data_IF_391682505514
#
_entry.id   IF_391682505514
#
_cell.length_a   1.000
_cell.length_b   1.000
_cell.length_c   1.000
_cell.angle_alpha   90.00
_cell.angle_beta   90.00
_cell.angle_gamma   90.00
#
_symmetry.space_group_name_H-M   'P 1'
#
loop_
_entity.id
_entity.type
_entity.pdbx_description
1 polymer ?
#
# COMPACT_ATOMS: atom_id res chain seq x y z
N UNK A 1 3.60 20.61 8.43
CA UNK A 1 3.84 18.94 7.86
C UNK A 1 4.68 18.63 7.62
N UNK A 2 5.13 17.33 8.33
CA UNK A 2 6.28 16.88 8.06
C UNK A 2 6.41 16.01 7.28
N UNK A 3 7.97 16.39 6.06
CA UNK A 3 8.36 16.10 4.70
C UNK A 3 8.06 14.46 4.75
N UNK A 4 7.61 13.93 3.59
CA UNK A 4 7.57 12.22 3.82
C UNK A 4 9.51 12.34 3.20
N UNK A 5 10.41 11.42 3.62
CA UNK A 5 11.69 10.93 2.53
C UNK A 5 11.94 11.19 1.51
N UNK A 6 10.75 10.94 0.46
CA UNK A 6 10.95 11.50 -0.97
C UNK A 6 10.76 12.65 -1.23
N UNK A 7 9.75 13.86 -0.74
CA UNK A 7 9.60 15.36 -0.92
C UNK A 7 10.79 15.73 -0.27
N UNK A 8 11.76 15.30 0.99
CA UNK A 8 13.12 15.49 1.43
C UNK A 8 14.32 15.11 0.47
N UNK A 9 13.93 14.37 -0.50
CA UNK A 9 14.85 13.97 -1.52
C UNK A 9 15.00 15.02 -2.98
N UNK A 10 13.24 15.10 -3.10
CA UNK A 10 13.10 16.34 -4.42
C UNK A 10 13.28 17.76 -3.71
N UNK A 11 13.46 17.99 -2.62
CA UNK A 11 13.57 19.53 -1.58
C UNK A 11 15.12 19.89 -1.68
N UNK A 12 16.20 18.60 -1.78
CA UNK A 12 17.26 18.69 -1.87
C UNK A 12 17.80 19.05 -2.86
N UNK A 13 17.07 18.10 -4.42
CA UNK A 13 17.58 17.91 -5.74
C UNK A 13 17.13 19.29 -6.32
N UNK A 14 16.07 19.98 -5.66
CA UNK A 14 16.19 21.48 -6.39
C UNK A 14 16.91 22.53 -5.37
N UNK A 15 16.83 22.28 -4.09
CA UNK A 15 18.04 23.26 -3.40
C UNK A 15 19.53 23.15 -4.28
N UNK A 16 19.37 21.83 -4.40
CA UNK A 16 21.12 21.50 -5.51
C UNK A 16 21.01 22.40 -6.58
N UNK A 17 20.04 22.20 -7.47
CA UNK A 17 19.59 23.01 -8.80
C UNK A 17 19.98 24.50 -8.60
N UNK A 18 19.25 24.43 -7.55
CA UNK A 18 19.11 26.53 -7.27
C UNK A 18 20.42 27.07 -7.18
N UNK A 19 21.07 26.14 -6.35
CA UNK A 19 22.89 26.37 -6.06
C UNK A 19 23.08 26.83 -7.27
N UNK A 20 23.23 25.87 -8.11
CA UNK A 20 24.30 25.76 -9.37
C UNK A 20 24.01 26.94 -10.53
N UNK A 21 21.83 27.23 -10.59
CA UNK A 21 21.54 28.46 -11.67
C UNK A 21 22.23 29.59 -11.05
N UNK A 22 21.63 29.70 -9.69
CA UNK A 22 22.34 30.82 -8.79
C UNK A 22 23.73 31.27 -9.41
N UNK A 23 24.80 30.27 -9.18
CA UNK A 23 26.19 30.57 -9.26
C UNK A 23 26.42 30.64 -10.78
N UNK A 24 25.76 30.07 -11.77
CA UNK A 24 26.12 30.34 -13.16
C UNK A 24 25.29 31.73 -13.41
N UNK A 25 24.59 32.16 -12.90
CA UNK A 25 23.74 33.87 -13.34
C UNK A 25 24.49 35.04 -12.32
N UNK A 26 25.07 34.73 -12.06
CA UNK A 26 26.39 35.60 -11.19
C UNK A 26 27.42 35.52 -11.78
N UNK A 27 27.98 34.64 -11.97
CA UNK A 27 29.45 34.66 -13.12
C UNK A 27 28.33 35.24 -14.31
N UNK A 28 27.95 34.88 -15.64
CA UNK A 28 27.05 35.72 -16.25
C UNK A 28 27.21 36.89 -16.31
N UNK A 29 26.28 37.52 -15.09
CA UNK A 29 26.13 39.13 -14.71
C UNK A 29 27.05 39.55 -14.10
N UNK A 30 28.69 39.05 -13.90
CA UNK A 30 29.57 39.39 -13.57
C UNK A 30 30.58 39.85 -14.45
N UNK A 31 30.57 38.68 -15.32
CA UNK A 31 31.33 38.58 -16.91
C UNK A 31 30.63 39.95 -17.63
N UNK A 32 29.62 40.11 -17.80
CA UNK A 32 29.01 40.88 -18.93
C UNK A 32 29.15 42.15 -18.30
N UNK A 33 29.03 42.76 -16.84
CA UNK A 33 29.60 44.07 -15.83
C UNK A 33 30.97 44.30 -16.45
N UNK A 34 31.84 43.14 -16.33
CA UNK A 34 33.81 43.22 -16.93
C UNK A 34 33.36 43.73 -18.18
N UNK A 35 32.69 42.78 -18.96
CA UNK A 35 32.84 43.46 -20.79
C UNK A 35 32.24 44.66 -20.88
N UNK A 36 31.61 45.29 -20.36
CA UNK A 36 30.99 46.19 -20.41
C UNK A 36 31.59 47.66 -19.93
N UNK A 37 32.39 46.97 -19.19
CA UNK A 37 33.05 48.35 -18.36
C UNK A 37 34.76 48.06 -19.00
N UNK A 38 35.13 46.77 -19.66
CA UNK A 38 36.88 46.94 -20.17
C UNK A 38 36.37 47.43 -21.62
N UNK A 39 34.96 47.34 -22.34
CA UNK A 39 34.84 47.85 -23.69
C UNK A 39 34.46 49.26 -23.62
N UNK A 40 34.30 49.85 -22.66
CA UNK A 40 34.07 51.32 -22.21
C UNK A 40 35.86 52.33 -21.91
N UNK A 41 36.57 51.33 -21.12
CA UNK A 41 37.90 51.66 -21.24
C UNK A 41 38.60 51.69 -22.09
N UNK A 42 38.43 50.73 -23.32
CA UNK A 42 38.79 50.86 -24.49
C UNK A 42 38.55 51.74 -25.33
N UNK A 43 37.10 52.10 -25.36
CA UNK A 43 36.62 53.52 -26.21
C UNK A 43 37.03 54.75 -25.74
N UNK A 44 37.48 54.59 -24.73
CA UNK A 44 38.23 56.19 -23.76
C UNK A 44 36.78 56.54 -23.15
N UNK A 45 36.26 56.45 -23.25
CA UNK A 45 34.55 56.91 -22.47
C UNK A 45 34.73 56.78 -21.11
N UNK A 46 35.94 56.44 -20.46
CA UNK A 46 36.35 56.01 -19.29
C UNK A 46 37.53 56.55 -19.04
N UNK A 47 37.94 58.02 -18.49
CA UNK A 47 39.61 58.21 -17.76
C UNK A 47 39.58 57.84 -16.62
N UNK A 48 40.96 57.02 -16.77
CA UNK A 48 41.20 55.84 -15.71
C UNK A 48 42.63 57.01 -14.89
N UNK A 49 42.60 58.32 -15.66
CA UNK A 49 43.43 59.74 -14.62
C UNK A 49 43.19 59.89 -13.50
N UNK A 50 43.24 60.30 -12.61
CA UNK A 50 43.35 60.52 -11.04
C UNK A 50 41.73 60.33 -10.37
N UNK A 51 41.60 59.53 -9.85
CA UNK A 51 41.23 58.95 -8.46
C UNK A 51 39.04 59.31 -8.74
N UNK A 52 38.51 59.20 -9.78
CA UNK A 52 37.30 59.24 -10.12
C UNK A 52 37.13 58.02 -10.87
N UNK A 53 38.02 57.05 -10.82
CA UNK A 53 37.38 55.27 -10.91
C UNK A 53 36.52 54.71 -9.84
N UNK A 54 35.52 54.59 -9.33
CA UNK A 54 34.43 53.79 -8.59
C UNK A 54 34.48 52.60 -9.26
N UNK A 55 34.45 51.22 -8.80
CA UNK A 55 34.70 50.07 -9.59
C UNK A 55 33.07 49.60 -9.09
N UNK A 56 32.63 50.21 -7.39
CA UNK A 56 31.09 50.31 -7.30
C UNK A 56 30.20 51.15 -8.14
N UNK A 57 30.36 51.70 -9.16
CA UNK A 57 29.46 52.33 -9.87
C UNK A 57 29.46 51.44 -11.08
N UNK A 58 30.34 50.32 -11.54
CA UNK A 58 30.36 49.80 -12.56
C UNK A 58 30.08 48.56 -12.06
N UNK A 59 30.14 47.52 -11.50
CA UNK A 59 29.82 46.51 -10.61
C UNK A 59 28.66 46.33 -9.41
N UNK A 60 28.03 45.89 -9.18
CA UNK A 60 27.21 45.07 -8.00
C UNK A 60 27.60 44.80 -7.07
N UNK A 61 27.65 44.76 -6.11
CA UNK A 61 28.00 43.69 -4.81
C UNK A 61 28.04 42.63 -4.63
N UNK A 62 27.08 42.25 -5.65
CA UNK A 62 27.01 40.65 -5.98
C UNK A 62 28.23 39.92 -6.77
N UNK A 63 28.46 40.90 -8.11
CA UNK A 63 29.33 40.81 -9.05
C UNK A 63 30.74 41.05 -8.47
N UNK A 64 30.74 41.78 -7.56
CA UNK A 64 31.58 41.74 -6.82
C UNK A 64 32.43 40.56 -5.75
N UNK A 65 31.30 40.01 -5.73
CA UNK A 65 31.44 38.95 -4.40
C UNK A 65 31.37 37.19 -5.09
N UNK A 66 31.03 37.43 -7.12
CA UNK A 66 31.14 36.66 -7.59
C UNK A 66 33.21 36.24 -8.05
N UNK A 67 33.42 37.49 -8.26
CA UNK A 67 34.56 37.67 -8.39
C UNK A 67 35.59 37.59 -6.94
N UNK A 68 35.37 37.51 -6.20
CA UNK A 68 36.47 37.44 -4.99
C UNK A 68 36.10 35.75 -4.86
N UNK A 69 34.89 35.27 -5.01
CA UNK A 69 34.57 33.83 -4.68
C UNK A 69 35.53 32.98 -5.06
N UNK A 70 35.48 33.25 -6.83
CA UNK A 70 36.31 32.55 -7.97
C UNK A 70 37.88 32.35 -7.62
N UNK A 71 38.29 33.62 -7.01
CA UNK A 71 39.80 33.32 -6.48
C UNK A 71 40.12 33.15 -5.12
N UNK A 72 39.27 33.12 -4.55
CA UNK A 72 39.46 32.38 -3.08
C UNK A 72 39.56 33.37 -1.93
N UNK A 73 40.75 32.83 -1.20
CA UNK A 73 41.50 33.60 -0.29
C UNK A 73 42.39 34.99 -0.84
N UNK A 74 42.64 34.62 -2.28
CA UNK A 74 43.34 35.84 -3.59
C UNK A 74 41.76 36.70 -3.72
N UNK A 75 40.63 36.55 -3.05
CA UNK A 75 39.91 37.43 -3.83
C UNK A 75 39.99 38.72 -3.85
N UNK A 76 39.91 39.42 -2.20
CA UNK A 76 40.24 40.34 -1.79
C UNK A 76 41.64 41.10 -2.89
N UNK A 77 42.77 40.43 -3.18
CA UNK A 77 43.57 41.19 -3.30
C UNK A 77 43.39 41.31 -5.09
N UNK A 78 42.71 40.77 -5.82
CA UNK A 78 41.80 40.40 -6.96
C UNK A 78 41.30 41.79 -6.73
N UNK A 79 40.04 42.13 -6.50
CA UNK A 79 39.46 43.10 -6.19
C UNK A 79 40.18 44.71 -5.83
N UNK A 80 41.08 44.73 -5.42
CA UNK A 80 41.94 45.79 -5.10
C UNK A 80 42.80 45.95 -6.21
N UNK A 81 43.11 44.86 -7.48
CA UNK A 81 43.84 45.45 -8.22
C UNK A 81 42.92 45.86 -9.12
N UNK A 82 41.41 45.55 -9.02
CA UNK A 82 40.86 45.70 -9.56
C UNK A 82 40.53 47.62 -10.08
N UNK A 83 41.07 47.78 -9.09
CA UNK A 83 40.50 49.52 -8.27
C UNK A 83 42.04 50.58 -9.22
N UNK A 84 42.82 49.43 -8.58
CA UNK A 84 44.06 50.63 -9.20
C UNK A 84 44.32 50.09 -10.63
N UNK A 85 44.31 49.08 -11.16
CA UNK A 85 44.77 49.02 -12.72
C UNK A 85 43.31 47.45 -13.28
N UNK A 86 42.21 48.49 -13.68
CA UNK A 86 41.32 47.68 -13.98
C UNK A 86 41.31 47.30 -15.54
N UNK A 87 42.43 48.09 -16.33
CA UNK A 87 42.91 47.61 -17.90
C UNK A 87 43.47 46.19 -18.21
N UNK A 88 44.47 45.97 -17.11
CA UNK A 88 45.16 44.87 -17.46
C UNK A 88 44.41 43.89 -16.25
N UNK A 89 43.42 44.16 -15.19
CA UNK A 89 43.01 43.11 -14.49
C UNK A 89 41.80 42.61 -15.09
N UNK A 90 40.82 43.29 -15.75
CA UNK A 90 39.67 42.50 -16.28
C UNK A 90 39.86 41.81 -17.74
N UNK A 91 40.68 41.32 -18.18
CA UNK A 91 41.21 40.83 -19.33
C UNK A 91 41.45 39.34 -18.59
N UNK A 92 42.02 39.07 -17.59
CA UNK A 92 42.15 37.77 -16.82
C UNK A 92 41.09 37.62 -16.10
N UNK A 93 40.39 38.32 -15.52
CA UNK A 93 39.19 37.82 -14.77
C UNK A 93 38.36 37.59 -15.61
N UNK A 94 38.09 38.09 -16.31
CA UNK A 94 37.32 37.59 -18.11
C UNK A 94 37.00 36.43 -18.35
N UNK A 95 38.27 35.98 -18.97
CA UNK A 95 38.80 34.93 -19.05
C UNK A 95 38.64 33.99 -18.09
N UNK A 96 39.03 34.37 -17.05
CA UNK A 96 38.62 32.84 -15.64
C UNK A 96 37.35 32.64 -15.71
N UNK A 97 36.64 34.15 -15.31
CA UNK A 97 35.21 34.14 -15.00
C UNK A 97 34.27 32.82 -16.55
N UNK A 98 34.61 32.92 -17.80
CA UNK A 98 34.39 31.87 -18.98
C UNK A 98 34.82 30.82 -18.89
N UNK A 99 36.25 30.91 -18.97
CA UNK A 99 36.30 29.35 -18.16
C UNK A 99 35.20 28.79 -17.20
N UNK A 100 35.13 29.29 -16.00
CA UNK A 100 34.75 28.98 -14.99
C UNK A 100 32.86 28.80 -15.48
N UNK A 101 32.59 29.59 -16.39
CA UNK A 101 31.08 29.26 -16.55
C UNK A 101 31.02 28.26 -17.75
N UNK A 102 32.09 27.84 -18.57
CA UNK A 102 32.21 26.97 -19.24
C UNK A 102 31.83 25.57 -18.33
N UNK A 103 33.03 25.57 -17.82
CA UNK A 103 32.93 24.63 -16.67
C UNK A 103 31.31 24.09 -15.80
N UNK A 104 31.25 25.12 -15.29
CA UNK A 104 29.81 24.96 -14.72
C UNK A 104 28.66 24.25 -15.55
N UNK A 105 28.35 25.00 -16.92
CA UNK A 105 27.73 25.10 -17.77
C UNK A 105 27.50 22.74 -18.52
N UNK A 106 28.91 22.43 -18.37
CA UNK A 106 28.77 21.50 -18.70
C UNK A 106 29.01 20.58 -17.25
N UNK A 107 29.13 20.81 -15.92
CA UNK A 107 28.56 19.98 -14.68
C UNK A 107 26.64 20.38 -14.66
N UNK A 108 26.28 21.42 -15.21
CA UNK A 108 24.61 21.34 -15.10
C UNK A 108 24.08 20.46 -16.12
N UNK A 109 25.19 20.37 -17.84
CA UNK A 109 24.56 19.23 -18.59
C UNK A 109 24.38 17.89 -17.89
N UNK A 110 25.34 17.61 -17.21
CA UNK A 110 25.75 16.10 -16.43
C UNK A 110 24.52 15.73 -15.10
N UNK A 111 24.54 16.95 -14.07
CA UNK A 111 23.68 17.27 -12.89
C UNK A 111 22.14 16.85 -13.79
N UNK A 112 21.61 17.62 -14.37
CA UNK A 112 20.17 17.74 -15.27
C UNK A 112 19.98 16.33 -15.53
N UNK A 113 20.44 15.72 -15.45
CA UNK A 113 20.39 13.88 -16.31
C UNK A 113 20.19 13.28 -14.70
N UNK A 114 20.84 13.41 -13.79
CA UNK A 114 20.64 12.70 -12.47
C UNK A 114 19.21 13.75 -11.53
N UNK A 115 19.17 15.36 -11.68
CA UNK A 115 18.03 15.11 -11.18
C UNK A 115 16.60 15.00 -11.89
N UNK A 116 17.10 14.71 -13.28
CA UNK A 116 15.83 14.05 -14.05
C UNK A 116 15.21 12.50 -13.74
N UNK A 117 16.26 12.11 -13.27
CA UNK A 117 16.06 10.41 -12.85
C UNK A 117 15.76 10.81 -11.58
N UNK A 118 16.17 11.08 -10.43
CA UNK A 118 15.08 11.89 -8.83
C UNK A 118 13.90 12.37 -9.15
N UNK A 119 13.82 13.11 -9.99
CA UNK A 119 12.43 13.33 -10.05
C UNK A 119 11.46 12.40 -10.62
N UNK A 120 11.77 11.69 -11.57
CA UNK A 120 11.02 10.48 -12.71
C UNK A 120 10.75 9.56 -11.38
N UNK A 121 11.99 9.25 -10.15
CA UNK A 121 11.51 8.41 -9.65
C UNK A 121 10.94 8.63 -8.12
N UNK A 122 11.03 9.70 -7.97
CA UNK A 122 10.16 10.10 -6.17
C UNK A 122 9.57 11.09 -6.53
N UNK A 123 9.27 11.89 -7.51
CA UNK A 123 7.61 12.84 -7.65
C UNK A 123 6.26 11.72 -7.02
N UNK A 124 5.98 11.08 -7.75
CA UNK A 124 4.73 10.39 -7.30
C UNK A 124 4.47 9.75 -5.74
N UNK A 125 6.00 9.17 -5.53
CA UNK A 125 6.05 8.68 -3.78
C UNK A 125 5.75 9.90 -3.06
N UNK A 126 6.19 10.55 -3.61
CA UNK A 126 6.21 12.18 -2.42
C UNK A 126 5.00 13.05 -2.65
N UNK A 127 4.22 12.36 -3.35
CA UNK A 127 2.53 12.81 -2.97
C UNK A 127 1.88 11.77 -2.25
N UNK A 128 2.65 10.37 -1.98
CA UNK A 128 1.56 9.87 -0.86
C UNK A 128 1.70 9.84 0.11
N UNK A 129 1.10 10.02 1.03
CA UNK A 129 1.05 10.57 2.82
C UNK A 129 0.61 9.29 2.62
N UNK A 130 -0.31 8.38 2.54
CA UNK A 130 -1.78 8.10 3.28
C UNK A 130 -0.84 6.03 3.34
N UNK A 131 -0.54 5.90 2.39
CA UNK A 131 0.01 4.53 1.83
C UNK A 131 1.19 4.13 3.60
N UNK A 132 1.99 5.23 4.27
CA UNK A 132 3.21 4.83 4.52
C UNK A 132 2.39 4.61 6.40
N UNK A 133 1.58 5.24 6.71
CA UNK A 133 0.77 4.74 8.27
C UNK A 133 -0.25 4.42 7.97
N UNK A 134 -0.89 3.97 6.07
CA UNK A 134 -1.51 2.95 6.40
C UNK A 134 -0.98 1.02 6.97
N UNK A 135 -0.01 1.05 6.11
CA UNK A 135 0.95 -0.09 6.14
C UNK A 135 1.37 -0.16 7.25
N UNK A 136 1.71 0.66 8.39
CA UNK A 136 2.48 0.59 9.71
C UNK A 136 1.02 -0.18 10.80
N UNK A 137 -0.35 0.61 10.95
CA UNK A 137 -1.29 0.63 11.08
C UNK A 137 -1.59 -1.30 10.97
N UNK A 138 -2.06 -1.30 9.54
CA UNK A 138 -2.72 -2.44 9.11
C UNK A 138 -2.11 -3.41 9.26
N UNK A 139 -0.59 -3.74 9.30
CA UNK A 139 -0.11 -4.75 9.67
C UNK A 139 -0.12 -4.93 11.15
N UNK A 140 -0.27 -4.20 12.56
CA UNK A 140 -0.68 -4.22 13.51
C UNK A 140 -2.28 -4.66 13.59
N UNK A 141 -2.81 -4.31 13.09
CA UNK A 141 -4.62 -4.70 12.84
C UNK A 141 -4.53 -6.43 12.23
N UNK A 142 -3.63 -6.48 11.65
CA UNK A 142 -3.37 -7.97 10.79
C UNK A 142 -3.06 -9.19 11.70
N UNK A 143 -2.75 -8.36 12.84
CA UNK A 143 -1.66 -9.63 14.16
C UNK A 143 -3.02 -10.27 14.80
N UNK A 144 -2.84 -11.66 15.24
CA UNK A 144 -3.53 -12.59 15.83
C UNK A 144 -4.05 -12.00 17.27
N UNK A 145 -3.32 -11.28 18.21
CA UNK A 145 -2.84 -10.16 19.15
C UNK A 145 -4.27 -9.59 19.06
N UNK A 146 -4.25 -8.56 18.23
CA UNK A 146 -5.17 -8.15 17.83
C UNK A 146 -6.68 -8.19 17.49
N UNK A 147 -6.43 -9.20 16.39
CA UNK A 147 -7.74 -9.81 16.17
C UNK A 147 -8.54 -10.58 17.38
N UNK A 148 -7.67 -11.32 18.01
CA UNK A 148 -8.25 -12.07 19.53
C UNK A 148 -8.85 -10.87 20.02
N UNK A 149 -8.16 -9.93 20.02
CA UNK A 149 -8.86 -8.62 21.07
C UNK A 149 -10.24 -8.10 21.01
N UNK A 150 -10.09 -7.83 19.61
CA UNK A 150 -11.62 -7.37 19.02
C UNK A 150 -12.23 -8.34 19.63
N UNK A 151 -12.20 -9.76 19.38
CA UNK A 151 -13.70 -10.62 19.69
C UNK A 151 -13.70 -10.59 20.83
N UNK A 152 -12.69 -10.96 21.93
CA UNK A 152 -13.09 -10.61 23.28
C UNK A 152 -13.72 -9.78 23.74
N UNK A 153 -13.48 -8.17 23.00
CA UNK A 153 -14.16 -7.00 23.24
C UNK A 153 -15.45 -7.20 22.83
N UNK A 154 -15.88 -7.90 21.36
CA UNK A 154 -16.88 -7.96 20.75
C UNK A 154 -17.95 -9.27 21.84
N UNK A 155 -17.48 -9.95 22.27
CA UNK A 155 -18.09 -11.32 23.58
C UNK A 155 -18.20 -10.63 25.19
N UNK A 156 -17.63 -9.47 25.28
CA UNK A 156 -18.08 -8.59 26.03
C UNK A 156 -19.37 -7.82 26.24
N UNK A 157 -19.51 -7.47 25.05
CA UNK A 157 -20.72 -6.56 24.65
C UNK A 157 -22.11 -7.29 24.12
N UNK A 158 -21.57 -8.38 23.52
CA UNK A 158 -22.94 -9.60 23.57
C UNK A 158 -23.40 -10.26 24.84
N UNK A 159 -22.69 -9.87 25.81
CA UNK A 159 -23.47 -10.56 26.74
C UNK A 159 -24.42 -10.25 27.49
N UNK A 160 -24.62 -9.09 26.66
CA UNK A 160 -26.38 -8.80 27.35
C UNK A 160 -27.43 -8.90 26.54
N UNK A 161 -27.30 -9.76 25.06
CA UNK A 161 -28.25 -10.07 24.13
C UNK A 161 -27.99 -11.49 23.72
N UNK A 162 -28.13 -12.44 24.48
CA UNK A 162 -27.55 -13.93 23.88
C UNK A 162 -27.73 -14.66 22.46
N UNK A 163 -28.34 -13.63 21.34
CA UNK A 163 -28.82 -14.63 20.31
C UNK A 163 -28.04 -13.42 19.17
N UNK A 164 -27.26 -12.45 19.16
CA UNK A 164 -26.48 -12.23 18.46
C UNK A 164 -25.53 -12.66 17.65
N UNK A 165 -25.08 -13.00 16.66
CA UNK A 165 -23.94 -13.64 16.38
C UNK A 165 -22.57 -12.71 16.56
N UNK A 166 -21.93 -13.34 17.16
CA UNK A 166 -20.20 -12.29 17.37
C UNK A 166 -19.61 -11.77 16.10
N UNK A 167 -19.89 -12.85 14.54
CA UNK A 167 -19.19 -12.75 13.65
C UNK A 167 -20.54 -12.52 12.68
N UNK A 168 -20.80 -11.79 11.85
CA UNK A 168 -21.39 -11.89 11.33
C UNK A 168 -20.86 -10.85 9.48
N UNK A 169 -21.32 -11.79 8.47
CA UNK A 169 -20.88 -11.62 6.84
C UNK A 169 -21.62 -11.67 5.82
N UNK A 170 -21.29 -10.44 5.44
CA UNK A 170 -22.43 -10.34 3.55
C UNK A 170 -21.12 -10.57 3.00
N UNK A 171 -21.44 -11.35 1.81
CA UNK A 171 -20.33 -11.21 0.78
C UNK A 171 -21.51 -11.05 -0.85
N UNK A 172 -21.27 -9.82 -1.69
CA UNK A 172 -22.16 -9.76 -2.59
C UNK A 172 -21.84 -9.93 -3.74
N UNK A 173 -20.19 -10.45 -4.05
CA UNK A 173 -19.82 -10.75 -5.72
C UNK A 173 -19.23 -12.18 -4.95
N UNK A 174 -19.97 -13.22 -5.95
CA UNK A 174 -19.38 -14.50 -5.61
C UNK A 174 -17.98 -14.72 -6.93
N UNK A 175 -17.86 -14.35 -7.71
CA UNK A 175 -16.48 -14.02 -8.30
C UNK A 175 -15.20 -13.66 -7.83
N UNK A 176 -15.43 -13.02 -7.22
CA UNK A 176 -14.36 -12.99 -5.78
C UNK A 176 -13.70 -14.21 -5.15
N UNK A 177 -14.27 -15.11 -4.27
CA UNK A 177 -14.44 -16.15 -4.15
C UNK A 177 -13.58 -16.72 -5.11
N UNK A 178 -13.50 -16.92 -5.91
CA UNK A 178 -13.03 -18.24 -7.51
C UNK A 178 -11.89 -17.11 -7.34
N UNK A 179 -11.43 -16.01 -7.42
CA UNK A 179 -10.41 -15.38 -7.19
C UNK A 179 -9.70 -15.45 -6.22
N UNK A 180 -10.18 -15.30 -4.94
CA UNK A 180 -9.17 -15.83 -3.90
C UNK A 180 -8.98 -17.08 -3.50
N UNK A 181 -9.24 -18.11 -4.12
CA UNK A 181 -8.94 -19.05 -4.09
C UNK A 181 -7.37 -19.45 -5.02
N UNK A 182 -8.26 -19.09 -5.96
CA UNK A 182 -6.35 -18.95 -7.13
C UNK A 182 -5.50 -18.51 -6.10
N UNK A 183 -5.57 -17.14 -5.64
CA UNK A 183 -4.47 -16.54 -4.78
C UNK A 183 -3.82 -17.54 -3.86
N UNK A 184 -5.05 -17.71 -3.21
CA UNK A 184 -4.74 -18.83 -2.04
C UNK A 184 -4.05 -20.23 -2.11
N UNK A 185 -4.26 -20.76 -3.64
CA UNK A 185 -3.76 -21.90 -4.16
C UNK A 185 -2.50 -21.76 -4.51
N UNK A 186 -2.17 -20.52 -5.40
CA UNK A 186 -0.43 -19.67 -5.82
C UNK A 186 0.17 -20.01 -4.54
N UNK A 187 -0.28 -18.86 -3.23
CA UNK A 187 0.57 -18.87 -2.61
C UNK A 187 0.86 -19.86 -1.54
N UNK A 188 -0.11 -20.55 -1.55
CA UNK A 188 0.48 -22.36 -1.18
C UNK A 188 1.88 -23.11 -1.86
N UNK A 189 1.87 -23.01 -3.21
CA UNK A 189 2.61 -23.52 -4.13
C UNK A 189 4.44 -22.93 -3.73
N UNK A 190 3.93 -21.36 -3.60
CA UNK A 190 5.43 -20.88 -3.18
C UNK A 190 5.39 -20.66 -2.04
N UNK A 191 5.18 -20.63 -1.15
CA UNK A 191 5.32 -20.72 0.34
C UNK A 191 5.89 -21.95 0.71
N UNK A 192 5.28 -23.58 0.46
CA UNK A 192 5.27 -24.69 0.83
C UNK A 192 6.09 -25.67 -0.03
N UNK A 193 7.08 -26.45 0.10
CA UNK A 193 7.56 -27.74 -1.19
C UNK A 193 6.92 -28.77 -0.78
N UNK A 194 5.95 -29.03 0.32
CA UNK A 194 5.38 -30.16 0.56
C UNK A 194 3.83 -30.52 0.22
N UNK A 195 3.77 -31.12 -0.81
CA UNK A 195 2.61 -31.25 -1.77
C UNK A 195 1.45 -31.90 -0.17
N UNK A 196 1.78 -32.52 0.66
CA UNK A 196 0.68 -33.23 1.69
C UNK A 196 -0.10 -31.58 2.52
N UNK A 197 1.36 -31.18 3.55
CA UNK A 197 0.29 -29.96 3.60
C UNK A 197 -0.55 -29.13 2.82
N UNK A 198 0.38 -28.70 1.51
CA UNK A 198 -0.54 -27.84 0.93
C UNK A 198 -1.87 -28.36 0.67
N UNK A 199 -1.84 -30.30 0.54
CA UNK A 199 -3.43 -30.53 -0.19
C UNK A 199 -4.37 -30.40 0.96
N UNK A 200 -3.78 -30.65 2.54
CA UNK A 200 -4.70 -30.43 3.44
C UNK A 200 -5.43 -28.65 3.42
N UNK A 201 -4.09 -27.77 4.01
CA UNK A 201 -4.39 -26.56 3.99
C UNK A 201 -5.95 -26.41 2.59
N UNK A 202 -5.51 -27.14 1.27
CA UNK A 202 -6.58 -26.46 0.21
C UNK A 202 -7.72 -27.28 0.60
N UNK A 203 -7.75 -28.24 1.17
CA UNK A 203 -9.50 -29.02 1.37
C UNK A 203 -9.69 -28.55 2.34
N UNK A 204 -9.02 -27.96 3.51
CA UNK A 204 -9.87 -27.02 4.65
C UNK A 204 -10.43 -25.77 3.86
N UNK A 205 -9.88 -25.14 2.49
CA UNK A 205 -10.33 -24.14 1.99
C UNK A 205 -11.88 -24.65 0.68
N UNK A 206 -11.70 -25.76 0.52
CA UNK A 206 -12.36 -25.93 -0.45
C UNK A 206 -13.95 -26.88 0.09
N UNK A 207 -13.13 -27.70 1.45
CA UNK A 207 -14.74 -28.24 2.33
C UNK A 207 -15.20 -27.54 3.37
N UNK A 208 -14.86 -26.38 3.66
CA UNK A 208 -14.94 -25.64 5.10
C UNK A 208 -15.59 -24.56 4.83
N UNK A 209 -14.37 -23.45 4.19
CA UNK A 209 -14.42 -22.32 3.73
C UNK A 209 -15.56 -22.17 2.59
N UNK A 210 -15.47 -22.85 1.64
CA UNK A 210 -16.60 -22.59 0.74
C UNK A 210 -17.97 -22.96 1.04
N UNK A 211 -17.79 -24.31 1.77
CA UNK A 211 -19.29 -24.65 2.40
C UNK A 211 -19.91 -23.41 3.32
N UNK A 212 -18.82 -23.02 4.24
CA UNK A 212 -19.46 -21.74 4.55
C UNK A 212 -20.17 -20.70 4.27
N UNK A 213 -19.16 -20.22 3.03
CA UNK A 213 -19.50 -18.94 2.40
C UNK A 213 -20.94 -19.73 1.56
N UNK A 214 -20.87 -20.42 1.43
CA UNK A 214 -22.06 -20.98 0.34
C UNK A 214 -22.21 -20.61 -1.54
N UNK A 215 -20.71 -20.73 -1.61
CA UNK A 215 -19.64 -21.08 -2.49
C UNK A 215 -20.10 -22.42 -3.15
N UNK A 216 -20.21 -22.94 -4.62
CA UNK A 216 -20.15 -24.14 -4.92
C UNK A 216 -18.81 -24.52 -5.20
N UNK A 217 -18.42 -26.00 -4.23
CA UNK A 217 -17.56 -26.39 -4.39
C UNK A 217 -16.80 -26.78 -6.03
N UNK A 218 -15.41 -25.64 -5.94
CA UNK A 218 -14.54 -26.08 -7.31
C UNK A 218 -14.35 -27.18 -7.57
N UNK A 219 -14.65 -27.55 -9.10
CA UNK A 219 -14.54 -28.90 -9.70
C UNK A 219 -13.06 -29.27 -10.03
N UNK A 220 -11.91 -28.06 -9.81
CA UNK A 220 -10.97 -28.67 -10.67
C UNK A 220 -9.88 -28.95 -9.80
N UNK A 221 -10.25 -29.24 -8.48
CA UNK A 221 -8.95 -29.82 -7.21
C UNK A 221 -9.08 -31.57 -7.21
N UNK A 222 -9.97 -31.60 -7.95
CA UNK A 222 -9.84 -33.52 -7.60
C UNK A 222 -9.06 -34.10 -8.65
N UNK A 223 -8.31 -33.28 -9.99
CA UNK A 223 -7.21 -34.06 -10.49
C UNK A 223 -5.73 -34.09 -10.37
N UNK A 224 -5.71 -32.81 -8.82
CA UNK A 224 -3.74 -32.91 -8.87
C UNK A 224 -3.88 -33.67 -6.89
N UNK A 225 -4.72 -33.95 -6.26
CA UNK A 225 -4.42 -34.34 -5.04
C UNK A 225 -4.68 -35.95 -4.81
N UNK A 226 -5.64 -36.74 -5.44
CA UNK A 226 -6.32 -38.42 -5.41
C UNK A 226 -4.75 -39.26 -5.89
N UNK A 227 -4.30 -39.18 -4.82
CA UNK A 227 -3.55 -40.57 -4.77
C UNK A 227 -3.36 -41.21 -3.35
N UNK A 228 -4.81 -41.68 -2.65
CA UNK A 228 -5.44 -42.41 -1.54
C UNK A 228 -6.79 -42.63 -1.68
N UNK A 229 -6.75 -43.91 -2.23
CA UNK A 229 -8.26 -43.92 -2.31
C UNK A 229 -9.39 -43.88 -1.20
N UNK A 230 -10.91 -43.75 -0.99
CA UNK A 230 -11.70 -43.93 -0.11
C UNK A 230 -11.74 -45.59 0.13
N UNK A 231 -12.17 -45.68 1.29
CA UNK A 231 -12.34 -47.15 1.49
C UNK A 231 -14.10 -47.60 0.86
N UNK A 232 -14.19 -48.74 0.19
CA UNK A 232 -15.21 -49.43 -0.41
C UNK A 232 -16.55 -49.49 0.57
N UNK A 233 -17.94 -48.85 -0.16
CA UNK A 233 -19.26 -49.53 0.43
C UNK A 233 -19.97 -49.76 -0.83
N UNK A 234 -20.39 -51.02 -1.08
CA UNK A 234 -21.22 -51.45 -2.07
C UNK A 234 -22.46 -50.81 -2.39
N UNK A 235 -22.82 -51.36 -3.67
CA UNK A 235 -24.05 -50.87 -4.32
C UNK A 235 -25.14 -51.13 -3.84
N UNK A 236 -25.77 -49.92 -4.07
CA UNK A 236 -27.70 -50.68 -4.45
C UNK A 236 -28.44 -49.48 -4.81
N UNK A 237 -29.23 -49.70 -6.12
CA UNK A 237 -29.78 -48.63 -6.98
C UNK A 237 -31.53 -48.39 -6.63
N UNK A 238 -31.96 -47.07 -7.11
CA UNK A 238 -33.23 -46.24 -6.75
C UNK A 238 -33.58 -45.08 -7.22
N UNK A 239 -33.95 -45.47 -8.30
CA UNK A 239 -34.81 -43.79 -9.23
C UNK A 239 -35.81 -43.15 -8.40
N UNK A 240 -35.75 -41.86 -8.58
CA UNK A 240 -36.83 -41.40 -8.47
C UNK A 240 -37.27 -39.85 -7.61
N UNK A 241 -37.74 -39.24 -8.32
CA UNK A 241 -38.43 -37.61 -7.90
C UNK A 241 -38.02 -36.38 -7.40
N UNK A 242 -38.12 -35.35 -7.67
CA UNK A 242 -37.75 -34.06 -7.45
C UNK A 242 -38.53 -33.53 -6.31
N UNK A 243 -37.55 -33.33 -5.16
CA UNK A 243 -38.08 -32.59 -3.78
C UNK A 243 -38.23 -31.29 -3.85
N UNK A 244 -39.01 -30.52 -4.52
CA UNK A 244 -39.78 -28.86 -3.88
C UNK A 244 -39.07 -28.83 -2.98
N UNK A 245 -38.38 -28.43 -1.99
CA UNK A 245 -38.50 -27.95 -0.80
C UNK A 245 -38.10 -26.34 -0.90
N UNK A 246 -39.75 -25.86 -0.23
CA UNK A 246 -39.75 -24.45 0.20
C UNK A 246 -38.92 -23.87 1.19
N UNK A 247 -38.91 -22.48 0.39
CA UNK A 247 -37.61 -21.66 1.57
C UNK A 247 -37.69 -21.58 3.12
N UNK A 248 -36.11 -21.72 2.65
CA UNK A 248 -35.65 -21.19 4.25
C UNK A 248 -34.44 -20.59 4.17
N UNK A 249 -34.84 -20.01 5.39
CA UNK A 249 -33.35 -19.11 5.37
C UNK A 249 -32.19 -19.46 5.26
N UNK A 250 -31.25 -19.63 4.55
CA UNK A 250 -29.82 -20.96 4.64
C UNK A 250 -29.14 -20.11 5.06
N UNK A 251 -29.25 -19.85 7.31
CA UNK A 251 -28.59 -19.60 8.22
C UNK A 251 -27.46 -20.64 8.36
N UNK A 252 -26.53 -20.07 7.51
CA UNK A 252 -25.03 -21.27 7.71
C UNK A 252 -24.11 -20.45 9.30
N UNK A 253 -24.46 -21.31 9.92
CA UNK A 253 -23.79 -21.11 11.48
C UNK A 253 -22.85 -21.89 11.62
N UNK A 254 -21.62 -21.83 12.57
CA UNK A 254 -19.73 -22.51 13.00
C UNK A 254 -20.21 -21.44 14.58
N UNK A 255 -20.02 -22.90 15.18
CA UNK A 255 -19.98 -22.34 16.67
C UNK A 255 -18.03 -22.72 16.46
N UNK A 256 -17.07 -21.98 16.95
CA UNK A 256 -15.87 -22.16 17.18
C UNK A 256 -14.77 -21.13 18.19
N UNK A 257 -13.69 -21.45 17.84
CA UNK A 257 -13.10 -20.87 19.12
C UNK A 257 -12.01 -19.76 18.18
N UNK A 258 -10.91 -18.97 19.25
CA UNK A 258 -10.35 -18.23 18.69
C UNK A 258 -9.66 -18.14 17.35
N UNK A 259 -9.32 -19.46 16.92
CA UNK A 259 -8.57 -19.56 15.86
C UNK A 259 -9.64 -19.19 14.51
N UNK A 260 -10.76 -20.47 14.69
CA UNK A 260 -11.68 -20.09 13.59
C UNK A 260 -12.03 -18.38 13.31
N UNK A 261 -12.07 -18.04 14.49
CA UNK A 261 -12.19 -16.33 14.19
C UNK A 261 -11.53 -15.57 13.48
N UNK A 262 -10.02 -15.82 13.75
CA UNK A 262 -9.12 -14.85 12.87
C UNK A 262 -9.32 -15.29 11.29
N UNK A 263 -9.15 -16.75 11.39
CA UNK A 263 -9.35 -17.52 9.98
C UNK A 263 -10.50 -16.99 9.09
N UNK A 264 -11.43 -16.53 9.85
CA UNK A 264 -12.82 -16.06 8.91
C UNK A 264 -12.44 -14.71 8.71
N UNK A 265 -11.87 -13.74 9.94
CA UNK A 265 -11.70 -12.44 9.62
C UNK A 265 -10.72 -11.91 8.58
N UNK A 266 -9.17 -13.30 8.72
CA UNK A 266 -8.55 -12.56 7.32
C UNK A 266 -8.76 -13.18 6.36
N UNK A 267 -10.01 -14.02 6.19
CA UNK A 267 -10.30 -14.04 4.98
C UNK A 267 -11.39 -12.79 4.36
N UNK A 268 -11.80 -12.26 5.71
CA UNK A 268 -13.40 -11.28 5.37
C UNK A 268 -11.88 -9.98 4.74
N UNK A 269 -10.92 -9.56 5.33
CA UNK A 269 -10.00 -8.85 5.00
C UNK A 269 -9.46 -9.18 3.63
N UNK A 270 -9.53 -9.83 3.50
CA UNK A 270 -8.61 -10.62 1.61
C UNK A 270 -9.84 -10.28 1.04
N UNK A 271 -10.63 -10.53 1.05
CA UNK A 271 -12.20 -10.20 0.24
C UNK A 271 -12.58 -8.81 -0.30
N UNK A 272 -12.58 -8.15 0.81
CA UNK A 272 -12.65 -6.28 1.03
C UNK A 272 -11.44 -5.92 -0.09
N UNK A 273 -10.14 -6.44 0.38
CA UNK A 273 -9.20 -5.88 -0.77
C UNK A 273 -9.52 -6.05 -1.81
N UNK A 274 -9.49 -7.09 -2.01
CA UNK A 274 -9.60 -8.15 -3.92
C UNK A 274 -11.00 -7.36 -4.24
N UNK A 275 -12.17 -6.95 -3.24
CA UNK A 275 -13.04 -6.09 -4.12
C UNK A 275 -13.14 -4.79 -4.48
N UNK A 276 -12.26 -4.09 -3.45
CA UNK A 276 -11.83 -2.61 -3.65
C UNK A 276 -10.91 -2.37 -4.91
N UNK A 277 -9.79 -3.23 -5.05
CA UNK A 277 -9.35 -3.59 -5.92
C UNK A 277 -9.80 -3.36 -7.69
N UNK A 278 -10.75 -4.36 -7.28
CA UNK A 278 -11.73 -4.77 -8.61
C UNK A 278 -12.46 -3.14 -8.76
N UNK A 279 -13.18 -2.55 -7.84
CA UNK A 279 -13.89 -1.73 -7.85
C UNK A 279 -13.41 -0.26 -8.19
N UNK A 280 -11.74 -0.33 -7.75
CA UNK A 280 -10.53 0.77 -8.22
C UNK A 280 -10.16 0.48 -9.51
N UNK A 281 -10.51 -0.57 -9.75
CA UNK A 281 -10.13 -0.79 -11.56
C UNK A 281 -11.19 -0.33 -12.45
N UNK A 282 -12.37 -0.24 -12.41
CA UNK A 282 -13.47 -0.03 -13.24
C UNK A 282 -13.85 1.20 -13.11
N UNK A 283 -12.70 2.42 -12.04
CA UNK A 283 -13.40 3.66 -12.44
C UNK A 283 -12.71 4.74 -13.31
N UNK A 284 -12.33 4.04 -14.76
CA UNK A 284 -11.69 5.04 -15.66
C UNK A 284 -12.20 4.26 -17.59
N UNK A 285 -13.08 4.56 -17.84
CA UNK A 285 -13.47 4.57 -19.23
C UNK A 285 -14.27 2.87 -19.28
N UNK A 286 -15.15 3.22 -20.43
CA UNK A 286 -15.99 1.47 -20.58
C UNK A 286 -15.40 0.55 -20.64
N UNK A 287 -15.39 -0.35 -20.52
CA UNK A 287 -14.90 -2.20 -20.74
C UNK A 287 -15.85 -2.58 -20.63
N UNK A 288 -15.33 -3.77 -21.72
CA UNK A 288 -15.65 -4.81 -21.94
C UNK A 288 -14.91 -6.30 -22.00
N UNK A 289 -15.05 -6.93 -21.06
CA UNK A 289 -14.79 -8.38 -21.00
C UNK A 289 -13.75 -8.90 -19.95
N UNK A 290 -13.33 -10.01 -19.71
CA UNK A 290 -12.47 -10.72 -19.05
C UNK A 290 -11.22 -10.50 -18.58
N UNK A 291 -11.01 -9.48 -19.40
CA UNK A 291 -9.44 -9.12 -19.11
C UNK A 291 -8.95 -8.54 -17.66
N UNK A 292 -9.91 -8.06 -17.17
CA UNK A 292 -9.56 -7.51 -15.80
C UNK A 292 -9.26 -8.35 -14.55
N UNK A 293 -9.82 -9.45 -14.41
CA UNK A 293 -9.26 -10.46 -13.67
C UNK A 293 -7.74 -10.86 -13.89
N UNK A 294 -7.74 -11.05 -15.55
CA UNK A 294 -6.55 -11.02 -15.35
C UNK A 294 -5.44 -9.99 -15.30
N UNK A 295 -5.56 -9.10 -15.21
CA UNK A 295 -4.71 -7.53 -14.43
C UNK A 295 -4.52 -8.11 -12.85
N UNK A 296 -5.61 -8.55 -12.08
CA UNK A 296 -6.04 -8.69 -10.78
C UNK A 296 -4.89 -9.86 -10.35
N UNK A 297 -5.05 -10.64 -11.07
CA UNK A 297 -4.03 -12.65 -11.48
C UNK A 297 -2.98 -11.37 -11.49
N UNK A 298 -2.83 -10.58 -13.17
CA UNK A 298 -1.41 -10.57 -13.33
C UNK A 298 -0.93 -9.58 -11.96
N UNK A 299 -1.56 -8.81 -11.65
CA UNK A 299 -0.78 -8.32 -9.83
C UNK A 299 -0.50 -9.32 -9.20
N UNK A 300 -1.05 -10.34 -8.97
CA UNK A 300 -0.82 -11.95 -7.96
C UNK A 300 0.13 -12.63 -8.99
N UNK A 301 0.44 -12.44 -9.82
CA UNK A 301 1.08 -13.16 -10.90
C UNK A 301 2.46 -12.33 -10.84
N UNK A 302 2.30 -11.26 -10.59
CA UNK A 302 3.87 -10.20 -10.83
C UNK A 302 4.45 -10.33 -9.09
N UNK A 303 3.32 -10.20 -8.08
CA UNK A 303 3.49 -10.08 -6.59
C UNK A 303 4.42 -11.94 -6.22
N UNK A 304 4.44 -13.08 -7.00
CA UNK A 304 4.65 -14.05 -7.00
C UNK A 304 5.54 -14.60 -7.74
N UNK A 305 5.42 -14.42 -9.18
CA UNK A 305 6.72 -14.27 -10.11
C UNK A 305 7.65 -13.46 -10.15
N UNK A 306 8.59 -13.59 -9.39
CA UNK A 306 9.84 -12.72 -10.09
C UNK A 306 9.52 -13.61 -11.34
N UNK A 307 9.76 -12.77 -12.52
CA UNK A 307 9.47 -12.82 -13.72
C UNK A 307 10.80 -14.42 -14.15
N UNK A 308 10.82 -15.17 -14.98
CA UNK A 308 11.61 -16.48 -15.04
C UNK A 308 12.90 -15.74 -14.95
N UNK A 309 13.36 -14.72 -15.29
CA UNK A 309 14.97 -14.31 -15.73
C UNK A 309 15.09 -13.45 -14.72
N UNK A 310 14.25 -12.97 -14.07
CA UNK A 310 15.69 -12.31 -13.09
C UNK A 310 15.70 -13.09 -11.64
N UNK A 311 16.53 -13.58 -10.81
CA UNK A 311 17.21 -14.34 -9.88
C UNK A 311 17.26 -13.33 -8.52
N UNK A 312 15.85 -12.52 -8.67
CA UNK A 312 15.56 -11.70 -7.28
C UNK A 312 14.56 -11.80 -7.33
N UNK A 313 13.95 -11.88 -5.99
CA UNK A 313 12.63 -11.22 -5.46
C UNK A 313 12.31 -9.99 -5.74
N UNK A 314 11.56 -9.43 -6.23
CA UNK A 314 10.88 -8.04 -6.24
C UNK A 314 11.16 -7.35 -5.21
N UNK A 315 11.84 -6.07 -4.98
CA UNK A 315 11.75 -5.33 -3.78
C UNK A 315 10.70 -4.99 -3.66
N UNK A 316 10.00 -4.49 -2.20
CA UNK A 316 8.51 -4.36 -1.48
C UNK A 316 8.65 -3.02 -2.96
N UNK A 317 8.84 -2.09 -2.81
CA UNK A 317 8.97 -0.93 -3.76
C UNK A 317 8.56 -0.96 -5.52
N UNK A 318 8.96 -1.89 -5.95
CA UNK A 318 9.10 -2.25 -7.37
C UNK A 318 7.21 -2.70 -7.45
N UNK A 319 7.20 -3.94 -6.85
CA UNK A 319 5.27 -4.00 -6.14
C UNK A 319 4.10 -2.60 -6.16
N UNK A 320 4.95 -1.92 -5.36
CA UNK A 320 4.32 -0.53 -5.29
C UNK A 320 4.02 0.15 -6.20
N UNK A 321 4.70 -0.01 -6.98
CA UNK A 321 5.05 1.09 -7.80
C UNK A 321 3.94 0.35 -9.64
N UNK A 322 4.10 -1.00 -9.37
CA UNK A 322 3.38 -1.36 -10.22
C UNK A 322 1.66 -1.24 -10.06
N UNK A 323 1.53 -1.68 -8.35
CA UNK A 323 0.25 -1.59 -8.27
C UNK A 323 -0.50 -0.16 -8.80
N UNK A 324 0.45 0.79 -7.95
CA UNK A 324 0.26 2.35 -8.33
C UNK A 324 -0.01 2.38 -9.60
N UNK A 325 0.67 2.14 -10.83
CA UNK A 325 0.26 1.91 -12.19
C UNK A 325 -0.87 1.95 -12.49
N UNK A 326 -1.60 0.25 -11.75
CA UNK A 326 -2.64 -0.39 -12.40
C UNK A 326 -4.08 0.21 -11.57
N UNK A 327 -3.80 0.91 -10.40
CA UNK A 327 -5.40 1.18 -9.30
C UNK A 327 -5.05 2.31 -9.62
N UNK A 328 -4.00 2.85 -9.46
CA UNK A 328 -3.98 4.73 -9.08
C UNK A 328 -3.60 5.07 -7.99
N UNK A 329 -3.69 5.89 -7.30
CA UNK A 329 -3.59 6.61 -5.84
C UNK A 329 -4.26 5.72 -4.76
N UNK A 330 -5.28 4.77 -5.14
CA UNK A 330 -6.15 4.02 -4.14
C UNK A 330 -5.71 2.39 -3.78
N UNK A 331 -4.20 2.23 -4.51
CA UNK A 331 -3.05 0.80 -4.57
C UNK A 331 -2.75 1.13 -3.02
N UNK A 332 -2.56 1.57 -2.08
CA UNK A 332 -2.35 1.12 -1.04
C UNK A 332 -2.68 0.18 -0.27
N UNK A 333 -4.13 0.04 -0.42
CA UNK A 333 -4.89 -0.85 0.20
C UNK A 333 -4.65 -2.38 -0.59
N UNK A 334 -3.22 -2.89 -1.35
CA UNK A 334 -2.98 -3.94 -1.76
C UNK A 334 -1.55 -3.88 -0.82
N UNK A 335 -0.85 -3.02 -0.33
CA UNK A 335 0.85 -2.62 -0.63
C UNK A 335 1.12 -4.06 0.73
N UNK A 336 0.17 -4.54 1.30
CA UNK A 336 0.46 -5.38 2.26
C UNK A 336 -0.47 -6.80 2.37
N UNK A 337 -0.39 -6.69 0.70
CA UNK A 337 -1.15 -8.00 0.58
C UNK A 337 -0.88 -9.56 0.96
N UNK A 338 0.81 -9.43 0.52
CA UNK A 338 2.01 -10.48 0.94
C UNK A 338 1.45 -10.92 2.37
N UNK A 339 2.12 -10.46 3.40
CA UNK A 339 1.64 -10.08 4.70
C UNK A 339 0.27 -10.56 5.14
N UNK A 340 -0.86 -10.13 4.04
CA UNK A 340 -2.59 -10.86 4.97
C UNK A 340 -2.15 -12.40 4.18
N UNK A 341 -2.32 -12.30 2.60
CA UNK A 341 -1.57 -14.02 2.62
C UNK A 341 -0.63 -14.97 3.29
N UNK A 342 0.48 -14.36 3.63
CA UNK A 342 1.37 -15.23 4.48
C UNK A 342 0.70 -15.61 6.30
N UNK A 343 0.22 -14.69 6.79
CA UNK A 343 -0.97 -15.03 7.58
C UNK A 343 -2.31 -15.53 7.73
N UNK A 344 -3.16 -15.66 6.48
CA UNK A 344 -4.18 -16.71 6.03
C UNK A 344 -3.54 -17.64 6.17
N UNK A 345 -2.64 -18.08 4.65
CA UNK A 345 -2.22 -19.01 4.67
C UNK A 345 -1.54 -20.17 5.71
N UNK A 346 0.31 -19.27 5.47
CA UNK A 346 1.34 -20.22 5.79
C UNK A 346 1.10 -20.38 7.84
N UNK A 347 0.57 -18.84 8.31
CA UNK A 347 0.08 -18.85 9.99
C UNK A 347 -1.02 -19.55 10.20
N UNK A 348 -2.38 -18.77 9.50
CA UNK A 348 -3.78 -19.63 10.38
C UNK A 348 -4.13 -20.78 9.59
N UNK A 349 -4.24 -20.80 8.57
CA UNK A 349 -4.65 -22.37 7.96
C UNK A 349 -4.08 -23.04 8.43
N UNK A 350 -2.62 -23.34 8.57
CA UNK A 350 -1.68 -24.28 8.69
C UNK A 350 -1.72 -24.96 10.19
N UNK A 351 -2.11 -23.24 10.59
CA UNK A 351 -2.33 -23.79 12.51
C UNK A 351 -3.56 -25.04 12.68
N UNK A 352 -4.80 -24.34 11.67
CA UNK A 352 -6.44 -25.04 11.59
C UNK A 352 -6.04 -26.52 12.03
N UNK A 353 -5.33 -26.83 10.59
CA UNK A 353 -5.44 -28.08 10.28
C UNK A 353 -4.07 -29.09 11.09
N UNK A 354 -3.37 -28.31 11.60
CA UNK A 354 -2.11 -28.69 12.73
C UNK A 354 -2.88 -29.23 13.89
N UNK A 355 -3.80 -28.35 14.32
CA UNK A 355 -5.01 -28.48 15.66
C UNK A 355 -5.93 -29.74 15.50
N UNK A 356 -5.75 -30.18 16.72
CA UNK A 356 -6.36 -31.75 17.06
C UNK A 356 -7.81 -31.22 17.51
N UNK A 357 -8.00 -30.40 18.03
CA UNK A 357 -9.63 -29.44 18.61
C UNK A 357 -9.98 -29.07 17.48
N UNK A 358 -9.53 -28.35 16.70
CA UNK A 358 -10.12 -27.41 15.50
C UNK A 358 -10.82 -28.58 14.17
N UNK A 359 -9.56 -29.71 14.38
CA UNK A 359 -10.17 -30.75 13.62
C UNK A 359 -10.98 -31.35 13.92
N UNK A 360 -11.81 -31.75 15.24
CA UNK A 360 -12.45 -31.80 16.03
C UNK A 360 -13.69 -31.00 15.66
N UNK A 361 -13.67 -29.89 15.67
CA UNK A 361 -15.10 -28.96 15.08
C UNK A 361 -15.54 -28.82 13.75
N UNK A 362 -14.55 -29.68 12.85
CA UNK A 362 -14.66 -29.43 11.66
C UNK A 362 -15.18 -30.32 11.28
N UNK A 363 -14.79 -31.87 11.98
CA UNK A 363 -15.75 -32.94 11.55
C UNK A 363 -17.07 -32.83 12.16
N UNK A 364 -17.46 -31.83 13.60
CA UNK A 364 -18.23 -31.76 14.23
C UNK A 364 -19.62 -31.06 12.71
N UNK A 365 -19.05 -29.65 12.72
CA UNK A 365 -19.81 -28.94 11.35
C UNK A 365 -20.29 -30.10 10.38
N UNK A 366 -19.05 -30.80 9.36
CA UNK A 366 -19.39 -31.64 8.22
C UNK A 366 -20.42 -32.69 8.61
N UNK A 367 -20.63 -33.42 10.01
CA UNK A 367 -21.49 -34.46 10.32
C UNK A 367 -23.13 -33.69 10.19
N UNK A 368 -23.54 -32.93 9.67
CA UNK A 368 -24.10 -32.30 9.89
C UNK A 368 -26.13 -32.19 10.22
N UNK A 369 -25.31 -32.39 11.79
CA UNK A 369 -26.06 -32.46 12.48
C UNK A 369 -26.22 -31.09 13.89
N UNK A 370 -25.99 -29.65 12.41
CA UNK A 370 -25.44 -28.77 13.06
C UNK A 370 -26.41 -27.49 13.24
N UNK A 371 -27.89 -27.65 12.25
CA UNK A 371 -28.98 -27.15 12.98
C UNK A 371 -29.79 -26.73 13.77
N UNK A 372 -29.07 -27.03 15.15
CA UNK A 372 -29.87 -27.60 16.56
C UNK A 372 -29.04 -27.07 17.43
N UNK A 373 -30.14 -26.91 19.08
CA UNK A 373 -29.56 -27.08 20.06
C UNK A 373 -28.03 -27.58 20.89
N UNK A 374 -28.42 -28.97 19.83
CA UNK A 374 -27.44 -30.24 19.98
C UNK A 374 -26.20 -29.76 19.84
N UNK A 375 -26.03 -28.83 18.52
CA UNK A 375 -24.48 -28.51 17.76
C UNK A 375 -23.81 -27.62 18.91
N UNK A 376 -24.64 -26.82 19.70
CA UNK A 376 -23.58 -25.91 20.40
C UNK A 376 -23.16 -26.71 21.32
N UNK A 377 -23.92 -27.57 22.10
CA UNK A 377 -23.66 -28.20 23.73
C UNK A 377 -22.48 -29.12 22.81
N UNK A 378 -22.02 -29.98 21.93
CA UNK A 378 -20.72 -30.56 21.21
C UNK A 378 -20.21 -29.89 21.21
N UNK A 379 -20.06 -28.31 20.34
CA UNK A 379 -18.92 -27.61 20.39
C UNK A 379 -18.53 -27.37 21.70
N UNK A 380 -19.10 -27.02 22.90
CA UNK A 380 -19.06 -26.86 24.06
C UNK A 380 -18.67 -27.63 25.05
N UNK A 381 -18.64 -29.05 25.12
CA UNK A 381 -18.07 -30.33 25.29
C UNK A 381 -16.43 -30.12 24.59
N UNK A 382 -16.25 -29.87 23.00
CA UNK A 382 -15.22 -29.92 22.86
C UNK A 382 -14.25 -29.02 23.43
N UNK A 383 -14.68 -27.56 23.33
CA UNK A 383 -13.96 -26.77 23.87
C UNK A 383 -13.63 -26.26 25.52
N UNK A 384 -14.48 -26.92 26.18
CA UNK A 384 -14.46 -27.31 27.45
C UNK A 384 -14.93 -25.55 28.05
N UNK A 385 -13.59 -25.03 28.93
CA UNK A 385 -13.69 -23.70 29.36
C UNK A 385 -13.51 -22.75 28.77
N UNK A 386 -13.25 -23.22 27.16
CA UNK A 386 -12.97 -22.00 26.30
C UNK A 386 -13.85 -21.16 25.23
N UNK A 387 -13.72 -19.81 25.19
CA UNK A 387 -14.09 -18.88 24.56
C UNK A 387 -15.19 -19.45 23.23
N UNK A 388 -16.67 -19.94 23.18
CA UNK A 388 -16.95 -20.10 22.04
C UNK A 388 -17.75 -19.05 21.69
N UNK A 389 -17.38 -18.79 20.13
CA UNK A 389 -17.66 -17.73 18.97
C UNK A 389 -18.86 -18.12 18.28
N UNK A 390 -20.07 -17.72 18.10
CA UNK A 390 -21.26 -17.89 17.26
C UNK A 390 -20.27 -17.10 15.99
N UNK A 391 -20.43 -17.83 14.54
CA UNK A 391 -20.43 -17.35 13.38
C UNK A 391 -21.25 -17.84 12.48
N UNK A 392 -21.26 -16.54 11.70
CA UNK A 392 -22.87 -16.51 10.26
C UNK A 392 -22.45 -15.96 9.36
N UNK A 393 -22.51 -16.35 8.32
CA UNK A 393 -22.80 -16.32 6.91
C UNK A 393 -24.01 -15.91 6.63
N UNK A 394 -24.26 -14.98 6.62
CA UNK A 394 -25.99 -13.97 6.18
C UNK A 394 -25.88 -14.45 4.42
N UNK A 395 -26.55 -14.64 3.72
CA UNK A 395 -27.45 -14.67 2.11
C UNK A 395 -28.62 -13.88 2.32
N UNK A 396 -28.20 -12.24 2.04
CA UNK A 396 -29.26 -11.30 1.90
C UNK A 396 -30.26 -12.06 1.24
N UNK A 397 -31.57 -12.51 1.35
CA UNK A 397 -32.80 -12.38 1.42
C UNK A 397 -33.41 -11.61 2.01
N UNK A 398 -33.60 -9.84 1.71
CA UNK A 398 -34.59 -9.27 2.70
C UNK A 398 -33.91 -8.44 3.89
N UNK A 399 -33.48 -7.03 2.83
CA UNK A 399 -33.64 -6.22 4.31
C UNK A 399 -34.57 -5.82 4.71
N UNK A 400 -34.56 -6.09 6.76
CA UNK A 400 -35.10 -5.53 7.32
C UNK A 400 -34.52 -4.25 8.02
N UNK A 401 -35.29 -3.29 7.78
CA UNK A 401 -34.62 -1.64 7.60
C UNK A 401 -33.83 -1.51 9.30
N UNK A 402 -34.32 -2.33 10.22
CA UNK A 402 -33.55 -2.08 11.26
C UNK A 402 -32.53 -2.52 12.03
N UNK A 403 -32.08 -3.73 11.34
CA UNK A 403 -30.66 -4.31 11.58
C UNK A 403 -29.32 -4.08 11.27
N UNK A 404 -28.48 -3.08 12.01
CA UNK A 404 -27.29 -2.70 11.71
C UNK A 404 -26.40 -3.42 12.47
N UNK A 405 -25.59 -4.14 11.07
CA UNK A 405 -24.41 -4.95 11.97
C UNK A 405 -23.27 -4.93 13.02
N UNK A 406 -23.50 -5.16 13.80
CA UNK A 406 -22.36 -4.95 14.67
C UNK A 406 -20.73 -4.08 14.41
N UNK A 407 -20.15 -5.31 12.97
CA UNK A 407 -18.89 -5.09 12.61
C UNK A 407 -18.83 -4.01 11.57
N UNK A 408 -20.53 -2.97 10.58
CA UNK A 408 -19.92 -2.24 9.93
C UNK A 408 -18.81 -1.24 10.62
N UNK A 409 -19.71 -1.03 11.64
CA UNK A 409 -18.34 -0.02 12.27
C UNK A 409 -17.10 -0.03 12.94
N UNK A 410 -17.01 -1.00 12.96
CA UNK A 410 -14.99 -1.63 13.17
C UNK A 410 -14.22 -1.55 12.29
N UNK A 411 -14.83 -0.68 11.14
CA UNK A 411 -14.10 -0.45 9.55
C UNK A 411 -13.99 1.08 9.25
N UNK A 412 -13.62 1.88 10.34
CA UNK A 412 -13.51 2.96 10.53
C UNK A 412 -12.86 3.75 9.71
N UNK A 413 -11.52 3.02 8.25
CA UNK A 413 -10.34 3.41 7.81
C UNK A 413 -10.34 3.08 6.64
N UNK A 414 -11.56 2.94 6.22
CA UNK A 414 -12.47 2.61 4.47
C UNK A 414 -13.22 3.60 4.21
N UNK A 415 -13.25 5.01 4.96
CA UNK A 415 -13.92 5.85 4.21
C UNK A 415 -13.26 6.77 3.62
N UNK A 416 -12.66 7.11 2.69
CA UNK A 416 -11.58 8.11 2.13
C UNK A 416 -12.87 9.48 2.31
N UNK A 417 -13.55 9.48 2.85
CA UNK A 417 -14.18 10.54 3.42
C UNK A 417 -13.94 11.20 4.54
N UNK A 418 -14.10 10.40 5.78
CA UNK A 418 -13.67 10.92 6.84
C UNK A 418 -12.29 11.40 7.32
N UNK A 419 -11.73 11.16 6.98
CA UNK A 419 -10.39 11.62 6.97
C UNK A 419 -10.06 13.29 7.48
N UNK A 420 -10.96 14.27 6.91
CA UNK A 420 -10.81 15.60 6.73
C UNK A 420 -11.46 16.52 7.77
N UNK A 421 -12.22 16.07 8.82
CA UNK A 421 -12.77 16.44 9.74
C UNK A 421 -11.91 15.99 11.16
N UNK A 422 -10.40 16.98 11.04
CA UNK A 422 -9.95 17.61 12.46
C UNK A 422 -8.66 18.46 12.43
N UNK A 423 -9.18 19.86 11.69
CA UNK A 423 -8.41 20.80 11.81
C UNK A 423 -9.32 21.99 12.02
N UNK A 424 -9.99 21.71 13.42
CA UNK A 424 -10.29 23.10 13.95
C UNK A 424 -10.53 22.32 15.52
N UNK A 425 -9.82 23.55 16.40
CA UNK A 425 -9.71 23.65 17.69
C UNK A 425 -11.62 24.04 18.33
N UNK A 426 -11.55 23.07 19.06
CA UNK A 426 -13.64 22.87 19.97
C UNK A 426 -13.36 24.48 20.47
N UNK A 427 -14.03 25.48 19.55
CA UNK A 427 -14.57 26.47 20.42
C UNK A 427 -15.58 26.29 21.88
N UNK A 428 -15.29 26.53 22.73
CA UNK A 428 -16.01 26.34 24.03
C UNK A 428 -17.09 27.57 23.65
N UNK A 429 -18.28 27.41 23.73
CA UNK A 429 -19.64 27.82 23.74
C UNK A 429 -19.87 27.72 25.11
N UNK A 430 -19.70 28.57 26.19
CA UNK A 430 -20.07 28.87 27.27
C UNK A 430 -21.20 29.28 27.27
N UNK A 431 -22.45 28.59 27.72
CA UNK A 431 -23.60 29.37 28.22
C UNK A 431 -23.91 29.69 29.30
N UNK A 432 -23.55 30.81 29.54
CA UNK A 432 -24.22 31.28 31.28
C UNK A 432 -25.58 31.06 30.93
N UNK A 433 -25.89 30.76 32.31
CA UNK A 433 -27.49 30.68 32.35
C UNK A 433 -27.95 31.90 33.13
N UNK A 434 -28.55 32.79 32.85
CA UNK A 434 -29.20 33.69 33.90
C UNK A 434 -30.81 33.52 33.80
#
# INVERSE_FOLDING_TARGET
MRRNRYEESLFKCEDDRFELDMLLESAESAAKRGEELLNSIIEKKISLEEGSFLVEDHFTALNLRCIERLYGDHGVDVKETIRKDPAAALPVILTRLKQKQDEWTKCREDLNLVWADVYEKYHYKSLDHHSFSFKQQDSKFLSAKALVSEIKDLKKKSQKESNIPHLEYEYLDRSIHEDLFKLVQFSCEEMWSNKEKMGKVLRLWNSFLELMLGVPASKDVTTTCCALKPPQKDEEIGNGAADKRSGDVDERVFYGNEDFYVLFRLHRILYERISLAKTYCTGGGEMNGPGEIQKILLVHHILMQGIPYKPNRFENHEFEDECRAIIGNQSYVLFILDKLLYRLVKQQLQAVVADNVDNKLLQLYESGKSRNTVYYENARILLHDENIYRMECVRTLIQSPHYVSPLRNSLLFIDPENLFQSSSPPRLSIQLMD
#
